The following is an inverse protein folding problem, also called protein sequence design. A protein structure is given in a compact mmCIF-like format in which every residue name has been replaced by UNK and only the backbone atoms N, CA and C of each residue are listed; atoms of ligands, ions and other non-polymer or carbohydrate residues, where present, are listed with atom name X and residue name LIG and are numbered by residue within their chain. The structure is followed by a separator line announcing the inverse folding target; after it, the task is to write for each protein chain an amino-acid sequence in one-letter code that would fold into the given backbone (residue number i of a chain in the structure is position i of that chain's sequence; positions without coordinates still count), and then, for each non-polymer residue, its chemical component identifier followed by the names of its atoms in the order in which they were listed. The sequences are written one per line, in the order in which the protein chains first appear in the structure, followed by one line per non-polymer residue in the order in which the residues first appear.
data_IF_529892656003
#
_entry.id   IF_529892656003
#
_cell.length_a   1.000
_cell.length_b   1.000
_cell.length_c   1.000
_cell.angle_alpha   90.00
_cell.angle_beta   90.00
_cell.angle_gamma   90.00
#
_symmetry.space_group_name_H-M   'P 1'
#
loop_
_entity.id
_entity.type
_entity.pdbx_description
1 polymer ?
#
# COMPACT_ATOMS: atom_id res chain seq x y z
N UNK A 1 -38.71 17.30 11.65
CA UNK A 1 -37.21 17.33 12.28
C UNK A 1 -36.72 18.27 12.82
N UNK A 2 -36.03 18.26 14.11
CA UNK A 2 -35.38 18.74 14.93
C UNK A 2 -33.83 18.53 14.71
N UNK A 3 -32.76 18.86 14.52
CA UNK A 3 -31.52 18.85 14.38
C UNK A 3 -30.74 19.27 15.35
N UNK A 4 -29.98 18.63 16.47
CA UNK A 4 -28.77 19.80 17.08
C UNK A 4 -27.41 19.28 17.17
N UNK A 5 -26.89 19.63 16.90
CA UNK A 5 -25.07 19.35 16.57
C UNK A 5 -24.32 19.60 17.02
N UNK A 6 -23.73 18.68 18.03
CA UNK A 6 -22.46 19.40 18.97
C UNK A 6 -21.27 18.70 19.10
N UNK A 7 -20.13 19.20 19.30
CA UNK A 7 -18.77 17.85 18.76
C UNK A 7 -19.26 17.17 20.46
N UNK A 8 -18.37 16.11 20.56
CA UNK A 8 -18.46 14.76 21.57
C UNK A 8 -17.40 15.73 22.40
N UNK A 9 -17.50 15.14 23.62
CA UNK A 9 -16.54 15.00 24.86
C UNK A 9 -15.22 14.18 24.27
N UNK A 10 -14.96 13.45 23.02
CA UNK A 10 -14.14 12.65 22.80
C UNK A 10 -13.41 13.56 22.07
N UNK A 11 -13.49 14.71 21.45
CA UNK A 11 -13.21 15.47 20.64
C UNK A 11 -13.46 16.37 19.52
N UNK A 12 -12.75 17.12 18.78
CA UNK A 12 -13.29 17.85 17.92
C UNK A 12 -13.60 16.75 16.49
N UNK A 13 -13.16 15.65 16.13
CA UNK A 13 -13.28 14.58 15.05
C UNK A 13 -14.13 13.64 15.13
N UNK A 14 -15.07 14.09 16.37
CA UNK A 14 -16.31 13.15 16.89
C UNK A 14 -17.50 13.88 16.95
N UNK A 15 -18.78 14.10 16.08
CA UNK A 15 -19.84 14.76 16.22
C UNK A 15 -21.17 14.19 17.05
N UNK A 16 -22.07 14.49 17.32
CA UNK A 16 -23.40 13.84 18.38
C UNK A 16 -24.20 14.94 17.89
N UNK A 17 -24.97 13.95 16.89
CA UNK A 17 -26.14 14.83 16.53
C UNK A 17 -27.57 14.31 16.93
N UNK A 18 -28.30 15.01 17.66
CA UNK A 18 -29.07 15.08 18.87
C UNK A 18 -30.67 15.05 17.39
N UNK A 19 -31.37 14.32 17.50
CA UNK A 19 -32.53 14.21 16.29
C UNK A 19 -33.73 14.06 16.95
N UNK A 20 -34.93 14.59 16.60
CA UNK A 20 -36.12 14.63 17.01
C UNK A 20 -37.05 14.76 15.85
N UNK A 21 -37.65 13.74 15.81
CA UNK A 21 -38.87 13.84 14.20
C UNK A 21 -39.81 13.89 15.23
N UNK A 22 -41.18 14.27 14.32
CA UNK A 22 -42.33 14.38 15.11
C UNK A 22 -43.03 13.46 14.69
N UNK A 23 -44.20 13.30 15.45
CA UNK A 23 -45.05 12.02 15.24
C UNK A 23 -46.19 12.02 13.83
N UNK A 24 -46.26 13.38 13.30
CA UNK A 24 -46.31 13.48 12.12
C UNK A 24 -45.85 12.86 10.84
N UNK A 25 -44.67 13.17 11.23
CA UNK A 25 -43.33 12.68 9.82
C UNK A 25 -43.02 11.07 10.06
N UNK A 26 -43.48 10.64 11.49
CA UNK A 26 -43.29 9.15 11.41
C UNK A 26 -44.02 8.39 11.17
N UNK A 27 -45.81 9.31 11.06
CA UNK A 27 -47.08 8.49 10.36
C UNK A 27 -46.59 8.19 9.15
N UNK A 28 -46.22 9.34 8.29
CA UNK A 28 -45.78 9.29 6.92
C UNK A 28 -45.18 7.63 6.58
N UNK A 29 -43.68 7.33 7.36
CA UNK A 29 -43.17 6.16 7.58
C UNK A 29 -43.96 5.22 7.73
N UNK A 30 -44.25 5.34 8.66
CA UNK A 30 -45.61 3.95 9.33
C UNK A 30 -47.03 3.62 8.02
N UNK A 31 -47.52 4.56 7.71
CA UNK A 31 -48.62 4.61 6.68
C UNK A 31 -47.75 3.47 5.18
N UNK A 32 -46.38 3.92 5.13
CA UNK A 32 -46.08 3.33 3.55
C UNK A 32 -45.16 1.51 3.90
N UNK A 33 -44.93 1.47 5.28
CA UNK A 33 -44.41 0.35 5.92
C UNK A 33 -46.34 -0.58 5.56
N UNK A 34 -46.63 0.01 6.44
CA UNK A 34 -48.36 -0.54 6.63
C UNK A 34 -48.69 -0.87 5.28
N UNK A 35 -48.93 0.30 4.05
CA UNK A 35 -48.78 -0.74 2.94
C UNK A 35 -47.93 -1.42 2.35
N UNK A 36 -47.15 -1.91 2.57
CA UNK A 36 -46.12 -2.57 2.12
C UNK A 36 -46.57 -4.23 2.56
N UNK A 37 -46.55 -3.71 3.84
CA UNK A 37 -47.23 -5.55 5.00
C UNK A 37 -48.24 -5.84 4.08
N UNK A 38 -49.15 -4.75 3.77
CA UNK A 38 -50.66 -5.23 3.31
C UNK A 38 -50.45 -5.98 1.56
N UNK A 39 -48.91 -5.38 1.14
CA UNK A 39 -49.07 -6.28 -0.14
C UNK A 39 -48.79 -7.19 -0.15
N UNK A 40 -47.85 -7.64 0.72
CA UNK A 40 -46.58 -8.66 0.83
C UNK A 40 -47.07 -9.67 2.12
N UNK A 41 -48.22 -9.64 3.20
CA UNK A 41 -48.68 -10.30 3.72
C UNK A 41 -50.05 -10.96 3.20
N UNK A 42 -49.56 -12.44 4.00
CA UNK A 42 -50.33 -13.70 3.76
C UNK A 42 -51.32 -13.55 4.69
N UNK A 43 -52.33 -13.69 5.33
CA UNK A 43 -53.08 -13.54 6.33
C UNK A 43 -54.56 -14.70 6.47
N UNK A 44 -54.87 -15.96 7.19
CA UNK A 44 -55.52 -17.00 7.47
C UNK A 44 -57.10 -15.92 7.05
N UNK A 45 -57.80 -16.10 6.73
CA UNK A 45 -59.18 -15.72 5.93
C UNK A 45 -59.56 -14.34 5.32
N UNK A 46 -57.60 -13.71 4.82
CA UNK A 46 -57.91 -12.73 3.79
C UNK A 46 -57.32 -12.59 2.49
N UNK A 47 -57.50 -12.26 1.50
CA UNK A 47 -57.18 -12.21 0.00
C UNK A 47 -55.73 -11.12 0.17
N UNK A 48 -54.87 -11.80 -0.33
CA UNK A 48 -53.68 -11.08 -0.56
C UNK A 48 -53.80 -9.46 -0.66
N UNK A 49 -53.55 -8.66 0.17
CA UNK A 49 -53.33 -6.90 -0.41
C UNK A 49 -54.77 -6.45 0.03
N UNK A 50 -55.41 -7.37 0.85
CA UNK A 50 -57.04 -7.00 1.60
C UNK A 50 -57.06 -6.96 3.02
N UNK A 51 -56.07 -6.84 3.67
CA UNK A 51 -56.27 -7.23 5.09
C UNK A 51 -56.39 -6.10 6.23
N UNK A 52 -57.30 -5.56 6.88
CA UNK A 52 -57.76 -4.69 7.37
C UNK A 52 -56.74 -3.98 8.10
N UNK A 53 -56.33 -2.77 8.50
CA UNK A 53 -54.96 -1.70 9.07
C UNK A 53 -55.06 -3.01 10.60
N UNK A 54 -56.09 -2.98 11.32
CA UNK A 54 -56.01 -3.55 12.60
C UNK A 54 -55.19 -4.86 12.40
N UNK A 55 -55.76 -6.01 11.73
CA UNK A 55 -55.35 -6.98 11.65
C UNK A 55 -53.92 -7.11 11.51
N UNK A 56 -53.54 -6.20 10.50
CA UNK A 56 -51.49 -6.11 10.52
C UNK A 56 -50.98 -5.38 11.44
N UNK A 57 -51.56 -4.81 12.43
CA UNK A 57 -50.99 -4.26 13.04
C UNK A 57 -51.24 -5.27 14.27
N UNK A 58 -52.06 -5.70 14.76
CA UNK A 58 -52.61 -6.52 15.92
C UNK A 58 -50.91 -8.19 15.06
N UNK A 59 -51.11 -8.45 14.27
CA UNK A 59 -49.74 -9.43 13.48
C UNK A 59 -48.90 -9.04 13.74
N UNK A 60 -48.60 -7.99 13.01
CA UNK A 60 -47.18 -7.35 13.07
C UNK A 60 -47.06 -5.99 13.21
N UNK A 61 -47.45 -5.70 14.75
CA UNK A 61 -47.00 -4.76 14.63
C UNK A 61 -46.19 -4.10 15.30
N UNK A 62 -45.25 -5.10 16.05
CA UNK A 62 -43.64 -5.35 16.65
C UNK A 62 -43.17 -5.07 15.58
N UNK A 63 -42.77 -5.45 14.61
CA UNK A 63 -41.77 -5.65 13.24
C UNK A 63 -42.39 -4.78 12.49
N UNK A 64 -43.66 -4.22 12.15
CA UNK A 64 -43.43 -2.97 11.49
C UNK A 64 -42.88 -1.85 12.36
N UNK A 65 -43.25 -1.60 13.48
CA UNK A 65 -42.45 -0.59 14.39
C UNK A 65 -40.63 -0.46 14.47
N UNK A 66 -40.57 -1.59 14.33
CA UNK A 66 -38.78 -1.89 14.14
C UNK A 66 -38.42 -1.31 12.64
N UNK A 67 -39.04 -1.74 11.85
CA UNK A 67 -38.94 -0.98 10.18
C UNK A 67 -39.12 0.27 10.21
N UNK A 68 -40.30 0.98 10.69
CA UNK A 68 -40.81 2.26 10.66
C UNK A 68 -39.22 3.28 11.87
N UNK A 69 -38.76 2.81 13.16
CA UNK A 69 -37.98 3.06 13.32
C UNK A 69 -36.56 2.97 12.45
N UNK A 70 -36.03 2.02 12.35
CA UNK A 70 -34.31 1.96 11.07
C UNK A 70 -34.88 2.63 10.00
N UNK A 71 -36.45 2.70 9.52
CA UNK A 71 -36.30 3.68 7.71
C UNK A 71 -36.05 5.15 8.51
N UNK A 72 -37.11 5.42 9.14
CA UNK A 72 -37.44 7.06 10.41
C UNK A 72 -35.89 7.26 10.25
N UNK A 73 -35.31 6.63 11.43
CA UNK A 73 -33.22 6.91 11.72
C UNK A 73 -32.36 6.92 10.06
N UNK A 74 -32.65 6.41 9.38
CA UNK A 74 -31.34 6.13 8.15
C UNK A 74 -31.95 7.40 7.45
N UNK A 75 -33.24 7.57 7.46
CA UNK A 75 -33.80 9.19 6.25
C UNK A 75 -33.02 10.24 7.14
N UNK A 76 -34.00 10.33 8.65
CA UNK A 76 -34.03 11.38 9.04
C UNK A 76 -32.08 11.79 9.29
N UNK A 77 -31.54 10.81 10.07
CA UNK A 77 -29.39 10.72 9.93
C UNK A 77 -28.95 11.38 8.34
N UNK A 78 -29.80 10.78 7.16
CA UNK A 78 -29.45 11.62 5.68
C UNK A 78 -29.43 12.76 5.92
N UNK A 79 -30.70 13.41 5.76
CA UNK A 79 -31.25 14.27 5.86
C UNK A 79 -30.30 15.49 6.91
N UNK A 80 -30.41 14.90 8.13
CA UNK A 80 -29.32 16.24 8.99
C UNK A 80 -28.14 16.34 8.84
N UNK A 81 -27.19 15.38 8.37
CA UNK A 81 -25.84 15.22 7.31
C UNK A 81 -25.65 16.01 6.50
N UNK A 82 -26.92 16.12 5.53
CA UNK A 82 -26.85 16.79 4.24
C UNK A 82 -27.16 18.47 5.13
N UNK A 83 -27.97 18.59 5.52
CA UNK A 83 -28.39 20.10 5.96
C UNK A 83 -27.08 20.89 6.49
N UNK A 84 -26.66 20.22 8.02
CA UNK A 84 -25.34 20.23 8.38
C UNK A 84 -24.23 20.61 7.42
N UNK A 85 -24.01 19.92 6.44
CA UNK A 85 -22.73 19.55 5.61
C UNK A 85 -21.77 19.15 6.65
N UNK A 86 -22.26 17.97 6.57
CA UNK A 86 -21.52 17.14 8.07
C UNK A 86 -20.39 16.06 7.02
N UNK A 87 -19.33 15.46 6.68
CA UNK A 87 -18.73 14.51 5.75
C UNK A 87 -17.83 13.44 7.01
N UNK A 88 -19.26 13.05 7.09
CA UNK A 88 -18.55 11.35 8.09
C UNK A 88 -17.81 10.64 7.36
N UNK A 89 -17.31 10.04 8.49
CA UNK A 89 -15.86 8.74 7.67
C UNK A 89 -16.51 7.59 8.47
N UNK A 90 -17.45 7.82 9.27
CA UNK A 90 -18.02 6.28 9.77
C UNK A 90 -19.51 6.42 9.60
N UNK A 91 -19.92 4.86 9.50
CA UNK A 91 -21.40 4.41 9.98
C UNK A 91 -21.32 5.27 11.41
N UNK A 92 -22.62 5.87 11.42
CA UNK A 92 -23.08 6.41 13.28
C UNK A 92 -23.36 5.57 13.69
N UNK A 93 -22.98 5.81 14.93
CA UNK A 93 -23.66 4.70 16.15
C UNK A 93 -24.83 5.35 16.56
N UNK A 94 -25.82 4.94 17.10
CA UNK A 94 -26.98 5.23 17.31
C UNK A 94 -27.52 5.11 18.48
N UNK A 95 -27.57 6.24 19.57
CA UNK A 95 -27.86 5.65 20.88
C UNK A 95 -28.75 6.56 21.58
N UNK A 96 -28.92 6.22 22.67
CA UNK A 96 -30.07 6.76 23.43
C UNK A 96 -31.65 6.93 22.44
N UNK A 97 -31.80 5.38 21.70
CA UNK A 97 -33.24 5.96 21.22
C UNK A 97 -34.66 5.91 22.22
N UNK A 98 -35.45 7.03 21.61
CA UNK A 98 -36.90 7.18 22.45
C UNK A 98 -37.65 6.73 21.60
N UNK A 99 -38.34 5.70 21.63
CA UNK A 99 -39.58 5.35 20.12
C UNK A 99 -41.09 5.15 20.82
N UNK A 100 -41.85 5.72 21.37
CA UNK A 100 -42.99 5.05 21.94
C UNK A 100 -43.90 5.64 20.78
N UNK A 101 -45.29 5.04 20.81
CA UNK A 101 -46.24 5.05 19.23
C UNK A 101 -46.87 6.31 20.25
N UNK A 102 -47.11 7.39 19.59
CA UNK A 102 -47.59 8.91 19.17
C UNK A 102 -46.98 9.77 20.21
N UNK A 103 -45.64 9.24 20.21
CA UNK A 103 -44.66 10.44 20.92
C UNK A 103 -43.64 10.83 19.59
N UNK A 104 -42.93 11.26 19.95
CA UNK A 104 -41.65 11.88 18.68
C UNK A 104 -40.88 11.33 19.42
N UNK A 105 -39.90 10.76 17.87
CA UNK A 105 -38.54 9.62 18.05
C UNK A 105 -37.46 10.53 18.36
N UNK A 106 -36.84 10.11 19.15
CA UNK A 106 -35.60 11.10 19.70
C UNK A 106 -34.24 10.12 19.52
N UNK A 107 -33.36 10.38 19.29
CA UNK A 107 -31.84 9.43 19.16
C UNK A 107 -30.87 10.64 19.08
N UNK A 108 -29.51 10.30 19.50
CA UNK A 108 -28.62 10.82 19.67
C UNK A 108 -27.71 10.20 18.21
N UNK A 109 -27.09 10.16 17.39
CA UNK A 109 -26.26 9.72 16.11
C UNK A 109 -24.74 10.38 16.37
N UNK A 110 -24.00 9.46 16.73
CA UNK A 110 -22.66 9.98 17.53
C UNK A 110 -21.51 9.30 15.90
N UNK A 111 -21.45 9.89 15.49
CA UNK A 111 -20.27 9.99 14.41
C UNK A 111 -18.76 10.51 13.69
N UNK A 112 -18.48 9.83 13.30
CA UNK A 112 -16.83 10.47 13.24
C UNK A 112 -16.71 11.31 12.03
N UNK A 113 -16.02 12.45 11.97
CA UNK A 113 -15.95 13.24 11.14
C UNK A 113 -14.32 13.77 10.73
N UNK A 114 -14.65 14.49 9.29
CA UNK A 114 -12.80 14.26 8.69
C UNK A 114 -12.49 15.54 9.89
N UNK A 115 -11.23 15.92 10.05
CA UNK A 115 -10.37 16.48 11.03
C UNK A 115 -10.86 17.47 10.12
N UNK A 116 -10.97 19.02 10.52
CA UNK A 116 -10.61 20.30 10.01
C UNK A 116 -9.50 21.36 10.60
N UNK A 117 -8.06 20.69 9.32
CA UNK A 117 -6.69 21.34 10.09
C UNK A 117 -6.67 22.79 9.48
N UNK A 118 -6.52 23.52 10.77
CA UNK A 118 -6.09 24.64 10.41
C UNK A 118 -4.19 25.13 10.14
N UNK A 119 -3.73 24.70 9.66
CA UNK A 119 -2.33 24.43 9.42
C UNK A 119 -1.66 25.57 10.27
N UNK A 120 -0.35 25.39 10.86
CA UNK A 120 -0.06 26.97 11.41
C UNK A 120 1.89 26.74 11.10
N UNK A 121 2.48 27.15 11.10
CA UNK A 121 4.17 27.30 11.41
C UNK A 121 4.70 26.58 10.24
N UNK A 122 4.29 26.43 8.59
CA UNK A 122 4.57 25.64 7.93
C UNK A 122 5.44 26.49 7.03
N UNK A 123 6.30 27.38 7.44
CA UNK A 123 6.76 28.14 6.76
C UNK A 123 8.12 28.10 7.57
N UNK A 124 9.25 28.33 7.21
CA UNK A 124 11.15 28.63 8.41
C UNK A 124 11.15 27.57 9.07
N UNK A 125 10.39 26.32 8.24
CA UNK A 125 11.05 25.07 8.60
C UNK A 125 12.85 24.78 8.33
N UNK A 126 13.01 24.21 9.24
CA UNK A 126 14.87 24.19 9.81
C UNK A 126 14.97 22.77 8.75
N UNK A 127 15.11 22.30 7.23
CA UNK A 127 15.73 21.59 6.48
C UNK A 127 17.07 20.81 6.58
N UNK A 128 16.85 19.79 6.65
CA UNK A 128 19.14 19.68 6.65
C UNK A 128 19.04 19.36 4.78
N UNK A 129 19.94 20.09 4.63
CA UNK A 129 20.39 20.11 2.83
C UNK A 129 21.63 19.27 2.72
N UNK A 130 21.84 18.11 2.02
CA UNK A 130 23.06 17.79 1.73
C UNK A 130 23.44 18.23 0.39
N UNK A 131 24.91 18.83 0.46
CA UNK A 131 25.14 19.22 -1.34
C UNK A 131 25.65 17.50 -1.50
N UNK A 132 25.24 16.99 -2.78
CA UNK A 132 25.31 15.58 -3.06
C UNK A 132 26.64 16.08 -4.32
N UNK A 133 27.98 15.43 -3.65
CA UNK A 133 29.13 15.18 -4.73
C UNK A 133 28.81 13.52 -4.67
N UNK A 134 29.57 12.77 -5.52
CA UNK A 134 30.17 11.58 -5.29
C UNK A 134 31.45 11.56 -5.59
N UNK A 135 31.93 10.85 -4.07
CA UNK A 135 33.34 10.47 -4.49
C UNK A 135 34.05 9.80 -5.73
N UNK A 136 35.46 9.88 -6.19
CA UNK A 136 35.98 8.93 -7.73
C UNK A 136 35.54 7.70 -6.58
N UNK A 137 36.37 7.26 -5.47
CA UNK A 137 36.21 5.56 -4.77
C UNK A 137 34.89 5.44 -5.35
N UNK A 138 33.47 5.61 -5.00
CA UNK A 138 32.50 5.29 -5.02
C UNK A 138 31.89 4.61 -6.58
N UNK A 139 32.40 5.88 -7.48
CA UNK A 139 32.22 5.67 -8.68
C UNK A 139 33.54 4.32 -9.29
N UNK A 140 33.83 4.47 -8.79
CA UNK A 140 35.41 2.88 -9.02
C UNK A 140 34.62 1.39 -8.55
N UNK A 141 33.87 1.74 -7.30
CA UNK A 141 33.27 1.00 -6.58
C UNK A 141 32.21 0.16 -7.32
N UNK A 142 31.41 1.14 -7.68
CA UNK A 142 30.21 0.48 -8.68
C UNK A 142 30.59 0.49 -10.05
N UNK A 143 31.61 0.41 -10.56
CA UNK A 143 32.49 -0.04 -12.40
C UNK A 143 32.55 -1.58 -11.41
N UNK A 144 33.51 -1.54 -10.69
CA UNK A 144 34.15 -2.88 -10.35
C UNK A 144 32.83 -3.69 -9.64
N UNK A 145 31.86 -3.76 -9.01
CA UNK A 145 30.65 -4.32 -8.71
C UNK A 145 29.85 -4.42 -10.19
N UNK A 146 29.65 -3.91 -11.33
CA UNK A 146 29.50 -3.75 -12.64
C UNK A 146 29.95 -5.37 -13.60
N UNK A 147 31.49 -4.85 -13.46
CA UNK A 147 32.24 -5.94 -13.62
C UNK A 147 32.28 -7.32 -12.82
N UNK A 148 32.12 -7.57 -11.75
CA UNK A 148 31.75 -8.21 -11.68
C UNK A 148 30.18 -9.39 -11.83
N UNK A 149 29.40 -8.43 -12.00
CA UNK A 149 27.89 -8.92 -12.31
C UNK A 149 27.89 -9.43 -13.95
N UNK A 150 28.83 -8.68 -14.73
CA UNK A 150 28.82 -8.97 -16.02
C UNK A 150 29.79 -10.07 -16.47
N UNK A 151 30.86 -10.07 -15.78
CA UNK A 151 31.89 -11.98 -15.34
C UNK A 151 30.96 -13.09 -16.55
N UNK A 152 31.98 -13.41 -17.23
CA UNK A 152 31.37 -14.95 -18.34
C UNK A 152 32.22 -15.87 -17.11
N UNK A 153 31.36 -17.19 -17.59
CA UNK A 153 31.12 -18.48 -16.64
C UNK A 153 32.28 -18.90 -17.71
N UNK A 154 33.65 -19.81 -18.00
CA UNK A 154 34.36 -20.42 -19.00
C UNK A 154 34.48 -21.55 -18.01
N UNK A 155 34.40 -22.77 -19.11
CA UNK A 155 34.46 -24.51 -18.36
C UNK A 155 36.23 -24.80 -17.95
N UNK A 156 35.95 -25.30 -17.35
CA UNK A 156 37.35 -25.91 -16.75
C UNK A 156 37.35 -27.31 -16.39
N UNK A 157 38.37 -28.00 -16.15
CA UNK A 157 38.37 -29.45 -15.76
C UNK A 157 39.17 -29.83 -14.83
N UNK A 158 38.70 -28.80 -13.78
CA UNK A 158 39.41 -28.73 -12.55
C UNK A 158 38.16 -29.32 -11.14
N UNK A 159 38.64 -29.21 -10.03
CA UNK A 159 38.03 -29.34 -9.01
C UNK A 159 37.01 -27.91 -8.72
N UNK A 160 35.77 -28.04 -8.48
CA UNK A 160 35.56 -26.54 -7.75
C UNK A 160 35.80 -25.86 -6.68
N UNK A 161 36.15 -24.38 -6.83
CA UNK A 161 36.99 -23.89 -6.14
C UNK A 161 36.12 -22.48 -5.47
N UNK A 162 36.39 -21.82 -4.65
CA UNK A 162 35.54 -20.90 -3.98
C UNK A 162 35.39 -19.86 -5.31
N UNK A 163 34.25 -19.16 -5.13
CA UNK A 163 34.11 -18.34 -6.76
C UNK A 163 33.74 -18.76 -7.53
N UNK A 164 33.83 -20.39 -8.19
CA UNK A 164 33.44 -20.76 -9.23
C UNK A 164 31.87 -20.59 -9.34
N UNK A 165 31.05 -21.33 -10.39
CA UNK A 165 30.05 -22.14 -10.81
C UNK A 165 29.77 -23.60 -11.11
N UNK A 166 28.82 -24.33 -10.72
CA UNK A 166 28.83 -25.37 -10.89
C UNK A 166 27.69 -25.97 -11.53
N UNK A 167 27.65 -26.33 -12.62
CA UNK A 167 26.46 -26.80 -13.28
C UNK A 167 26.00 -28.27 -13.35
N UNK A 168 24.84 -28.10 -12.72
CA UNK A 168 24.33 -29.35 -12.26
C UNK A 168 22.74 -30.40 -12.40
N UNK A 169 22.76 -31.34 -12.60
CA UNK A 169 21.29 -31.55 -12.72
C UNK A 169 20.52 -32.05 -11.31
N UNK A 170 19.50 -31.61 -10.59
CA UNK A 170 19.12 -31.66 -9.18
C UNK A 170 17.62 -32.30 -9.36
N UNK A 171 17.55 -33.15 -8.56
CA UNK A 171 16.13 -33.69 -7.89
C UNK A 171 16.36 -33.56 -6.07
N UNK A 172 14.84 -33.33 -5.68
CA UNK A 172 14.63 -33.31 -4.24
C UNK A 172 13.93 -34.95 -4.10
N UNK A 173 14.71 -35.26 -3.10
CA UNK A 173 14.00 -36.60 -2.50
C UNK A 173 13.02 -36.61 -1.29
N UNK A 174 12.20 -37.52 -1.60
CA UNK A 174 11.34 -37.65 -0.30
C UNK A 174 11.57 -38.36 0.79
N UNK A 175 11.56 -38.63 1.85
CA UNK A 175 11.46 -39.41 3.11
C UNK A 175 11.84 -41.14 2.79
N UNK A 176 11.53 -41.62 1.56
CA UNK A 176 11.79 -42.54 0.96
C UNK A 176 12.87 -42.90 -0.22
N UNK A 177 13.50 -41.72 -0.45
CA UNK A 177 14.36 -42.17 -1.02
C UNK A 177 14.06 -41.71 -2.55
N UNK A 178 12.89 -41.11 -3.04
CA UNK A 178 12.40 -41.37 -4.63
C UNK A 178 12.62 -40.35 -4.62
N UNK A 179 12.26 -39.38 -6.23
CA UNK A 179 12.05 -37.81 -6.56
C UNK A 179 10.87 -37.53 -6.04
N UNK A 180 10.78 -36.55 -6.28
CA UNK A 180 10.02 -35.05 -5.54
C UNK A 180 8.98 -34.84 -7.20
N UNK A 181 7.47 -35.27 -7.61
CA UNK A 181 7.30 -34.65 -8.79
C UNK A 181 7.61 -33.12 -8.30
N UNK A 182 8.32 -32.88 -10.20
CA UNK A 182 8.36 -31.55 -10.62
C UNK A 182 9.39 -30.73 -9.71
N UNK A 183 10.53 -31.50 -8.97
CA UNK A 183 11.64 -30.79 -8.13
C UNK A 183 12.62 -30.90 -9.43
N UNK A 184 12.55 -31.96 -10.39
CA UNK A 184 14.00 -31.91 -11.11
C UNK A 184 14.35 -30.49 -12.04
N UNK A 185 15.70 -30.44 -11.89
CA UNK A 185 15.93 -29.22 -12.54
C UNK A 185 17.23 -29.67 -13.42
N UNK A 186 17.40 -29.28 -14.70
CA UNK A 186 18.71 -29.82 -15.76
C UNK A 186 19.70 -28.50 -15.87
N UNK A 187 20.57 -28.77 -16.07
CA UNK A 187 21.81 -27.60 -16.42
C UNK A 187 22.09 -26.52 -15.40
N UNK A 188 21.50 -26.37 -13.95
CA UNK A 188 20.91 -25.46 -13.45
C UNK A 188 22.81 -25.24 -12.90
N UNK A 189 22.70 -23.72 -13.04
CA UNK A 189 23.88 -23.19 -12.75
C UNK A 189 24.38 -22.54 -11.63
N UNK A 190 25.02 -23.20 -10.22
CA UNK A 190 24.84 -22.99 -8.73
C UNK A 190 26.76 -22.22 -8.68
N UNK A 191 26.04 -21.01 -8.81
CA UNK A 191 27.39 -19.78 -7.79
C UNK A 191 27.68 -20.23 -6.53
N UNK A 192 28.88 -20.92 -6.44
CA UNK A 192 29.08 -21.18 -5.28
C UNK A 192 29.27 -20.02 -3.84
N UNK A 193 29.37 -18.47 -4.26
CA UNK A 193 29.25 -17.81 -3.62
C UNK A 193 28.32 -16.66 -3.57
N UNK A 194 26.53 -17.26 -4.45
CA UNK A 194 25.97 -16.33 -4.21
C UNK A 194 25.18 -16.01 -2.82
N UNK A 195 25.04 -15.00 -3.16
CA UNK A 195 24.14 -14.70 -1.28
C UNK A 195 22.93 -15.42 -1.98
N UNK A 196 22.53 -16.00 -0.52
CA UNK A 196 21.71 -16.91 -0.20
C UNK A 196 21.36 -18.28 -0.79
N UNK A 197 22.57 -18.83 -1.10
CA UNK A 197 22.92 -20.50 -1.06
C UNK A 197 23.24 -20.52 0.04
N UNK A 198 22.41 -22.11 0.15
CA UNK A 198 22.30 -22.73 1.50
C UNK A 198 24.05 -23.38 1.76
N UNK A 199 24.50 -23.30 3.31
CA UNK A 199 26.27 -23.55 2.99
C UNK A 199 26.12 -24.91 2.77
N UNK A 200 25.30 -26.12 3.05
CA UNK A 200 25.58 -27.05 2.59
C UNK A 200 25.44 -27.37 1.36
N UNK A 201 25.10 -26.85 0.52
CA UNK A 201 24.83 -26.98 -0.90
C UNK A 201 26.41 -26.38 -1.38
N UNK A 202 27.23 -25.09 -0.61
CA UNK A 202 28.04 -24.50 -1.32
C UNK A 202 29.47 -25.41 -0.87
N UNK A 203 28.93 -26.02 0.40
CA UNK A 203 29.97 -27.31 0.92
C UNK A 203 30.08 -28.37 0.66
N UNK A 204 29.47 -29.03 0.03
CA UNK A 204 28.85 -30.43 -0.66
C UNK A 204 29.56 -30.31 -2.63
N UNK A 205 29.83 -29.01 -2.57
CA UNK A 205 30.14 -28.93 -4.40
C UNK A 205 31.11 -28.66 -4.42
N UNK A 206 31.91 -28.08 -3.59
CA UNK A 206 33.27 -27.84 -3.41
C UNK A 206 33.85 -28.59 -3.60
N UNK A 207 35.24 -28.70 -4.24
CA UNK A 207 35.86 -29.69 -4.69
C UNK A 207 35.92 -30.78 -5.59
N UNK A 208 34.40 -30.66 -5.92
CA UNK A 208 33.76 -31.37 -6.93
C UNK A 208 33.94 -31.61 -8.39
N UNK A 209 33.92 -32.59 -9.36
CA UNK A 209 34.21 -32.40 -10.76
C UNK A 209 33.54 -32.68 -11.69
N UNK A 210 33.07 -32.54 -12.73
CA UNK A 210 31.98 -32.80 -13.52
C UNK A 210 32.19 -34.35 -13.55
N UNK A 211 30.68 -34.98 -13.82
CA UNK A 211 30.67 -36.63 -13.75
C UNK A 211 30.96 -37.12 -12.39
N UNK A 212 30.93 -36.09 -11.06
CA UNK A 212 30.19 -36.61 -9.97
C UNK A 212 29.03 -36.78 -9.35
N UNK A 213 28.03 -37.63 -8.91
CA UNK A 213 27.26 -37.75 -8.27
C UNK A 213 26.72 -37.60 -6.44
N UNK A 214 26.52 -36.58 -6.35
CA UNK A 214 25.89 -36.64 -4.39
C UNK A 214 25.14 -36.75 -4.56
N UNK A 215 24.94 -37.17 -2.81
CA UNK A 215 23.31 -36.89 -2.33
C UNK A 215 23.74 -36.06 -0.86
N UNK A 216 22.88 -35.29 -0.69
CA UNK A 216 23.01 -34.47 0.96
C UNK A 216 21.77 -33.70 1.09
N UNK A 217 21.71 -33.76 2.52
CA UNK A 217 20.39 -33.03 3.40
C UNK A 217 21.22 -31.15 3.58
N UNK A 218 19.59 -30.81 3.17
CA UNK A 218 19.73 -29.38 3.57
C UNK A 218 18.57 -29.12 4.89
N UNK A 219 19.15 -28.32 5.65
CA UNK A 219 18.14 -27.51 6.65
C UNK A 219 17.54 -26.42 6.24
N UNK A 220 16.52 -26.30 5.76
CA UNK A 220 15.90 -25.08 5.36
C UNK A 220 15.74 -24.05 6.71
N UNK A 221 16.48 -22.73 7.16
CA UNK A 221 15.89 -21.77 7.88
C UNK A 221 14.74 -21.44 8.30
N UNK A 222 14.62 -21.05 9.27
CA UNK A 222 13.09 -20.67 10.27
C UNK A 222 12.59 -19.55 9.18
N UNK A 223 13.16 -18.81 8.80
CA UNK A 223 13.03 -18.05 8.16
C UNK A 223 12.75 -17.88 6.34
N UNK A 224 12.77 -19.02 6.05
CA UNK A 224 12.81 -19.20 4.78
C UNK A 224 11.61 -18.93 4.12
N UNK A 225 11.91 -17.73 2.60
CA UNK A 225 10.35 -17.64 2.03
C UNK A 225 9.42 -18.64 1.59
N UNK A 226 9.55 -19.62 1.15
CA UNK A 226 8.72 -20.67 1.22
C UNK A 226 8.67 -21.42 2.46
N UNK A 227 7.16 -21.40 2.88
CA UNK A 227 6.36 -22.07 4.11
C UNK A 227 6.41 -23.56 4.25
N UNK A 228 6.37 -24.08 2.61
CA UNK A 228 6.59 -25.39 2.88
C UNK A 228 7.82 -26.27 3.22
N UNK A 229 8.71 -25.45 2.90
CA UNK A 229 9.90 -25.64 3.25
C UNK A 229 10.95 -25.38 4.74
N UNK A 230 9.72 -24.01 4.75
CA UNK A 230 10.64 -23.56 6.14
C UNK A 230 10.87 -24.27 7.59
N UNK A 231 12.00 -24.17 8.15
CA UNK A 231 12.54 -25.61 9.18
C UNK A 231 12.30 -26.88 8.72
N UNK A 232 12.40 -27.59 7.54
CA UNK A 232 12.52 -28.33 7.43
C UNK A 232 13.40 -29.03 6.72
N UNK A 233 13.56 -30.22 6.40
CA UNK A 233 15.06 -30.89 6.20
C UNK A 233 14.69 -31.35 4.62
N UNK A 234 15.58 -31.21 3.41
CA UNK A 234 15.45 -31.74 2.68
C UNK A 234 16.41 -32.84 1.79
N UNK A 235 16.59 -33.87 1.26
CA UNK A 235 17.60 -34.30 0.65
C UNK A 235 17.58 -34.25 -0.67
N UNK A 236 18.51 -33.62 -1.47
CA UNK A 236 19.15 -33.55 -3.14
C UNK A 236 19.83 -34.53 -3.62
N UNK A 237 19.43 -35.25 -5.00
CA UNK A 237 20.60 -36.14 -5.21
C UNK A 237 20.88 -35.02 -6.68
N UNK A 238 22.16 -34.88 -6.55
CA UNK A 238 22.83 -33.93 -7.64
C UNK A 238 23.82 -34.68 -8.10
N UNK A 239 24.01 -34.52 -10.11
CA UNK A 239 25.10 -35.08 -10.80
C UNK A 239 25.67 -33.88 -11.74
N UNK A 240 27.30 -33.64 -10.79
CA UNK A 240 27.72 -32.35 -11.31
C UNK A 240 28.04 -32.80 -12.74
N UNK A 241 27.36 -31.72 -13.99
CA UNK A 241 27.83 -31.73 -15.22
C UNK A 241 29.25 -31.29 -15.52
N UNK A 242 29.39 -30.03 -14.70
CA UNK A 242 31.14 -29.30 -15.11
C UNK A 242 31.16 -28.39 -14.19
N UNK A 243 32.28 -27.61 -14.18
CA UNK A 243 32.53 -26.63 -13.10
C UNK A 243 33.02 -25.65 -13.92
N UNK A 244 32.98 -24.21 -13.49
CA UNK A 244 33.22 -23.20 -14.47
C UNK A 244 33.90 -21.70 -13.62
N UNK A 245 34.70 -21.67 -14.35
CA UNK A 245 35.46 -20.73 -13.33
C UNK A 245 34.96 -19.21 -14.02
N UNK A 246 34.53 -18.17 -13.06
CA UNK A 246 34.00 -16.98 -13.24
C UNK A 246 35.50 -15.75 -13.82
N UNK A 247 35.70 -15.83 -14.74
CA UNK A 247 36.39 -14.87 -15.92
C UNK A 247 35.68 -13.43 -16.02
N UNK A 248 36.74 -12.62 -14.78
CA UNK A 248 35.92 -11.11 -14.68
C UNK A 248 37.49 -10.79 -16.19
N UNK A 249 36.51 -9.62 -16.96
CA UNK A 249 37.14 -9.03 -17.98
C UNK A 249 37.78 -7.71 -17.36
N UNK A 250 39.16 -7.30 -17.81
CA UNK A 250 39.56 -6.25 -17.73
C UNK A 250 38.84 -5.01 -17.64
N UNK A 251 38.71 -4.06 -16.73
CA UNK A 251 38.35 -2.91 -16.85
C UNK A 251 38.65 -1.79 -17.81
N UNK A 252 38.09 -1.59 -19.24
CA UNK A 252 38.84 -1.23 -20.66
C UNK A 252 37.72 -0.98 -21.34
N UNK A 253 38.45 -0.57 -22.66
CA UNK A 253 37.33 0.57 -23.52
C UNK A 253 36.58 -1.03 -23.95
N UNK A 254 37.65 -2.24 -24.23
CA UNK A 254 36.87 -2.89 -24.99
C UNK A 254 35.41 -3.67 -23.84
N UNK A 255 35.42 -3.58 -22.81
CA UNK A 255 34.42 -4.09 -21.85
C UNK A 255 33.83 -3.27 -21.79
N UNK A 256 33.63 -1.39 -22.07
CA UNK A 256 32.70 -0.64 -21.89
C UNK A 256 32.01 -0.91 -23.88
N UNK A 257 32.42 -1.15 -24.22
CA UNK A 257 32.19 -1.48 -26.01
C UNK A 257 31.32 -2.56 -26.11
N UNK A 258 32.14 -3.61 -25.86
CA UNK A 258 31.37 -5.31 -25.88
C UNK A 258 30.39 -5.56 -25.37
N UNK A 259 30.70 -5.17 -23.90
CA UNK A 259 30.24 -5.81 -22.72
C UNK A 259 28.73 -4.65 -22.17
N UNK A 260 28.75 -3.84 -22.39
CA UNK A 260 27.95 -2.52 -21.84
C UNK A 260 27.46 -1.59 -23.30
N UNK A 261 27.75 -1.82 -24.31
CA UNK A 261 27.33 -1.13 -25.57
C UNK A 261 27.88 0.43 -24.95
N UNK A 262 29.02 0.36 -24.33
CA UNK A 262 29.26 2.16 -23.99
C UNK A 262 30.47 2.54 -25.21
N UNK A 263 30.89 3.56 -25.40
CA UNK A 263 31.84 4.02 -26.44
C UNK A 263 33.03 3.69 -26.15
N UNK A 264 33.49 4.07 -25.00
CA UNK A 264 34.91 3.74 -24.37
C UNK A 264 34.63 4.12 -22.67
N UNK A 265 36.03 3.34 -21.95
CA UNK A 265 35.36 3.24 -20.89
C UNK A 265 35.07 5.10 -19.65
N UNK A 266 35.89 5.87 -20.64
CA UNK A 266 35.82 7.53 -20.16
C UNK A 266 33.79 7.64 -19.85
N UNK A 267 33.29 7.12 -20.98
CA UNK A 267 31.86 7.54 -21.28
C UNK A 267 31.16 6.36 -19.99
N UNK A 268 31.66 5.25 -19.75
CA UNK A 268 31.23 4.45 -19.04
C UNK A 268 30.82 5.22 -17.47
N UNK A 269 31.94 5.44 -17.12
CA UNK A 269 32.41 6.50 -16.20
C UNK A 269 31.68 7.30 -15.67
N UNK A 270 31.79 8.51 -16.35
CA UNK A 270 30.56 9.37 -16.74
C UNK A 270 29.21 9.09 -16.77
N UNK A 271 28.60 7.84 -17.56
CA UNK A 271 27.57 7.50 -17.07
C UNK A 271 26.97 7.41 -15.68
N UNK A 272 28.23 6.26 -15.25
CA UNK A 272 28.03 5.85 -14.23
C UNK A 272 28.09 7.05 -12.98
N UNK A 273 28.59 7.87 -12.53
CA UNK A 273 28.44 9.43 -12.10
C UNK A 273 27.53 9.75 -12.33
N UNK A 274 26.79 10.19 -13.10
CA UNK A 274 25.64 10.45 -13.36
C UNK A 274 24.37 9.61 -12.98
N UNK A 275 24.39 8.79 -12.81
CA UNK A 275 23.55 7.39 -12.21
C UNK A 275 23.42 7.42 -10.41
N UNK A 276 24.90 7.57 -10.10
CA UNK A 276 25.39 7.48 -8.95
C UNK A 276 24.65 8.81 -8.14
N UNK A 277 25.00 10.45 -8.76
CA UNK A 277 24.64 11.40 -8.54
C UNK A 277 22.67 11.46 -8.55
N UNK A 278 22.10 11.27 -9.47
CA UNK A 278 20.87 10.96 -9.72
C UNK A 278 20.32 10.35 -8.48
N UNK A 279 20.77 9.24 -8.54
CA UNK A 279 20.11 8.64 -6.85
C UNK A 279 20.23 8.76 -5.91
N UNK A 280 21.64 9.78 -5.64
CA UNK A 280 21.96 10.37 -4.29
C UNK A 280 21.23 11.87 -4.09
N UNK A 281 20.72 12.11 -5.39
CA UNK A 281 19.66 13.46 -5.35
C UNK A 281 18.48 13.24 -4.96
N UNK A 282 17.73 11.93 -5.59
CA UNK A 282 16.34 11.61 -4.77
C UNK A 282 16.61 11.13 -3.73
N UNK A 283 17.51 10.33 -3.16
CA UNK A 283 17.40 10.22 -1.75
C UNK A 283 17.59 11.19 -1.15
N UNK A 284 18.17 12.09 -0.94
CA UNK A 284 18.08 13.68 0.02
C UNK A 284 17.05 14.38 -0.70
N UNK A 285 16.50 14.51 -1.52
CA UNK A 285 15.24 15.14 -1.85
C UNK A 285 13.98 14.10 -0.64
N UNK A 286 14.17 12.61 -1.24
CA UNK A 286 13.18 12.37 -0.26
C UNK A 286 13.42 12.34 1.56
N UNK A 287 14.42 12.51 1.57
CA UNK A 287 14.58 12.56 2.94
C UNK A 287 14.72 13.89 3.45
N UNK A 288 14.66 15.33 2.45
CA UNK A 288 14.53 16.55 2.94
C UNK A 288 13.06 16.40 3.24
N UNK A 289 12.04 15.67 2.47
CA UNK A 289 10.41 16.03 2.13
C UNK A 289 10.13 15.30 3.67
N UNK A 290 10.79 14.02 4.02
CA UNK A 290 10.86 13.55 5.12
C UNK A 290 10.86 13.97 6.66
N UNK A 291 11.71 14.96 6.70
CA UNK A 291 12.38 16.07 7.73
C UNK A 291 11.24 17.79 7.71
N UNK A 292 10.84 17.69 6.81
CA UNK A 292 9.88 18.74 6.10
C UNK A 292 8.24 18.13 6.74
N UNK A 293 7.72 16.80 6.57
CA UNK A 293 6.69 16.34 7.32
C UNK A 293 6.96 16.10 9.17
N UNK A 294 7.94 15.61 9.21
CA UNK A 294 8.12 15.20 10.68
C UNK A 294 7.63 16.54 11.06
N UNK A 295 9.02 17.78 11.16
CA UNK A 295 8.44 19.32 11.32
C UNK A 295 7.18 19.93 11.68
N UNK A 296 6.20 19.33 10.00
CA UNK A 296 4.80 20.10 10.31
C UNK A 296 4.17 19.44 11.09
N UNK A 297 4.42 17.68 11.01
CA UNK A 297 3.51 17.36 12.07
C UNK A 297 3.54 17.66 13.72
N UNK A 298 5.11 17.69 14.10
CA UNK A 298 5.11 18.31 14.85
C UNK A 298 4.86 19.54 16.31
N UNK A 299 4.81 20.22 14.86
CA UNK A 299 3.95 21.68 15.17
C UNK A 299 2.75 21.60 14.97
N UNK A 300 1.99 20.76 14.44
CA UNK A 300 0.42 20.53 13.72
C UNK A 300 -0.46 19.00 14.48
N UNK A 301 -0.42 19.31 16.00
CA UNK A 301 -0.97 17.81 16.47
C UNK A 301 -2.09 17.57 15.71
N UNK A 302 -2.45 16.25 15.56
CA UNK A 302 -3.55 16.13 14.78
C UNK A 302 -4.14 14.74 15.54
N UNK A 303 -5.38 14.92 16.21
CA UNK A 303 -6.55 13.87 16.35
C UNK A 303 -7.23 13.10 15.41
N UNK A 304 -6.96 11.53 14.87
CA UNK A 304 -7.53 11.05 14.03
C UNK A 304 -8.76 10.00 14.69
N UNK A 305 -9.66 10.44 14.17
CA UNK A 305 -10.68 9.05 14.43
C UNK A 305 -10.20 8.06 14.68
N UNK A 306 -10.58 6.96 15.31
CA UNK A 306 -10.03 5.41 15.58
C UNK A 306 -10.89 5.04 14.00
N UNK A 307 -12.02 5.19 13.41
CA UNK A 307 -12.72 4.59 12.77
C UNK A 307 -11.97 5.06 11.40
N UNK A 308 -11.45 6.14 11.04
CA UNK A 308 -10.75 6.59 10.20
C UNK A 308 -9.10 5.56 9.75
N UNK A 309 -8.48 5.41 11.47
CA UNK A 309 -7.09 4.47 10.92
C UNK A 309 -7.54 3.06 10.93
N UNK A 310 -8.60 2.53 11.55
CA UNK A 310 -8.86 1.11 11.01
C UNK A 310 -9.31 1.03 9.54
N UNK A 311 -10.21 2.06 9.22
CA UNK A 311 -10.78 1.55 7.33
C UNK A 311 -9.36 1.98 6.93
N UNK A 312 -8.19 2.84 6.91
CA UNK A 312 -7.22 2.55 6.57
C UNK A 312 -6.68 1.58 6.32
N UNK A 313 -6.55 0.52 7.91
CA UNK A 313 -5.68 -0.37 7.89
C UNK A 313 -6.73 -1.43 6.72
N UNK A 314 -7.77 -1.52 7.43
CA UNK A 314 -8.55 -2.63 6.00
C UNK A 314 -8.44 -2.31 4.98
N UNK A 315 -8.50 -1.04 4.33
CA UNK A 315 -7.93 -1.15 2.77
C UNK A 315 -6.36 -1.47 2.30
N UNK A 316 -5.95 -1.46 3.29
CA UNK A 316 -4.06 -1.63 3.43
C UNK A 316 -4.27 -3.28 3.49
N UNK A 317 -4.97 -4.10 4.16
CA UNK A 317 -5.29 -5.51 4.62
C UNK A 317 -5.69 -6.27 3.30
N UNK A 318 -6.52 -5.50 2.69
CA UNK A 318 -7.50 -5.67 1.91
C UNK A 318 -6.88 -6.03 0.36
N UNK A 319 -5.89 -5.17 0.44
CA UNK A 319 -5.03 -5.19 -1.03
C UNK A 319 -3.64 -6.14 -0.80
N UNK A 320 -3.53 -6.60 0.40
CA UNK A 320 -1.99 -7.43 0.77
C UNK A 320 -3.17 -9.20 1.10
N UNK A 321 -4.64 -9.17 1.41
CA UNK A 321 -4.90 -10.12 0.92
C UNK A 321 -5.26 -11.59 -0.65
N UNK A 322 -5.08 -10.09 -1.43
CA UNK A 322 -4.82 -10.48 -2.63
C UNK A 322 -3.59 -11.59 -3.21
N UNK A 323 -2.68 -11.69 -2.43
CA UNK A 323 -1.45 -12.25 -2.30
C UNK A 323 -1.74 -13.46 -1.43
N UNK A 324 -2.10 -13.60 -0.50
CA UNK A 324 -2.25 -14.77 0.13
C UNK A 324 -3.06 -14.88 1.19
N UNK A 325 -4.20 -16.07 1.82
CA UNK A 325 -4.85 -15.87 2.93
C UNK A 325 -4.15 -15.56 4.42
N UNK A 326 -4.82 -15.24 5.39
CA UNK A 326 -4.11 -14.20 6.42
C UNK A 326 -5.24 -15.13 7.40
N UNK A 327 -4.30 -15.66 8.97
CA UNK A 327 -5.24 -16.05 10.11
C UNK A 327 -5.70 -14.81 10.80
N UNK A 328 -6.65 -14.66 11.94
CA UNK A 328 -6.83 -13.74 12.11
C UNK A 328 -6.15 -13.21 13.40
N UNK A 329 -5.36 -14.09 14.01
CA UNK A 329 -4.01 -13.59 14.48
C UNK A 329 -2.74 -12.40 13.96
N UNK A 330 -3.09 -12.89 12.44
CA UNK A 330 -2.13 -12.47 11.51
C UNK A 330 -2.16 -10.93 11.08
N UNK A 331 -4.17 -11.03 11.49
CA UNK A 331 -4.78 -9.70 11.08
C UNK A 331 -4.34 -8.55 12.31
N UNK A 332 -4.72 -9.22 13.51
CA UNK A 332 -4.76 -8.35 14.85
C UNK A 332 -3.24 -7.83 14.73
N UNK A 333 -2.01 -8.99 14.51
CA UNK A 333 -0.76 -8.44 14.64
C UNK A 333 -0.33 -7.17 13.39
N UNK A 334 -0.46 -7.47 12.18
CA UNK A 334 -0.63 -6.83 11.27
C UNK A 334 -1.47 -5.51 11.92
N UNK A 335 -2.62 -4.88 12.30
CA UNK A 335 -3.49 -3.98 12.77
C UNK A 335 -2.32 -3.25 13.77
N UNK A 336 -1.79 -3.88 14.78
CA UNK A 336 -1.12 -3.17 15.81
C UNK A 336 0.41 -3.15 15.13
N UNK A 337 0.80 -3.14 14.41
CA UNK A 337 2.07 -3.18 14.31
C UNK A 337 2.37 -2.18 13.13
N UNK A 338 1.26 -1.98 12.11
CA UNK A 338 0.83 -0.91 10.94
C UNK A 338 0.16 0.56 11.99
N UNK A 339 -0.35 0.13 12.63
CA UNK A 339 -0.87 1.99 13.55
C UNK A 339 -0.34 2.83 13.38
N UNK A 340 0.48 2.83 13.71
CA UNK A 340 1.58 3.81 14.18
C UNK A 340 2.03 5.08 12.55
N UNK A 341 2.51 3.65 11.80
CA UNK A 341 2.46 3.74 10.31
C UNK A 341 1.40 4.74 9.53
N UNK A 342 0.04 4.00 9.57
CA UNK A 342 -1.11 4.56 8.95
C UNK A 342 -1.93 5.89 9.48
N UNK A 343 -1.59 5.64 11.10
CA UNK A 343 -1.76 7.57 11.60
C UNK A 343 -1.17 8.43 11.62
N UNK A 344 0.52 8.25 11.20
CA UNK A 344 1.36 8.91 10.43
C UNK A 344 1.36 9.22 9.44
N UNK A 345 0.31 8.56 8.36
CA UNK A 345 0.35 8.50 6.80
C UNK A 345 -1.13 9.47 6.94
N UNK A 346 -1.85 9.39 7.69
CA UNK A 346 -3.39 9.87 7.36
C UNK A 346 -3.21 11.14 8.33
N UNK A 347 -2.05 11.81 9.26
CA UNK A 347 -2.20 12.96 9.44
C UNK A 347 -1.29 13.94 8.39
N UNK A 348 -0.41 13.25 7.70
CA UNK A 348 0.45 13.81 7.02
C UNK A 348 -0.59 14.14 5.46
N UNK A 349 -1.26 13.39 4.87
CA UNK A 349 -2.20 13.51 4.09
C UNK A 349 -3.15 14.66 4.06
N UNK A 350 -4.14 14.20 5.40
CA UNK A 350 -4.74 15.94 5.60
C UNK A 350 -4.03 16.90 6.27
N UNK A 351 -2.91 17.17 6.85
CA UNK A 351 -2.17 18.31 6.70
C UNK A 351 -1.51 19.00 5.70
N UNK A 352 -1.45 18.47 4.55
CA UNK A 352 -0.31 18.58 3.47
C UNK A 352 -1.52 19.19 2.57
N UNK A 353 -2.72 18.54 2.76
CA UNK A 353 -4.45 18.59 1.70
C UNK A 353 -5.01 20.09 2.73
N UNK A 354 -4.86 20.38 3.48
CA UNK A 354 -5.06 21.74 4.23
C UNK A 354 -4.35 22.88 4.06
N UNK A 355 -2.51 22.62 3.41
CA UNK A 355 -1.51 23.58 2.91
C UNK A 355 -1.74 24.04 2.00
N UNK A 356 -2.62 22.88 1.32
CA UNK A 356 -2.59 22.92 -0.75
C UNK A 356 -3.49 24.16 -0.69
N UNK A 357 -4.53 23.75 0.13
CA UNK A 357 -5.97 24.78 0.13
C UNK A 357 -5.55 25.87 0.63
N UNK A 358 -4.93 26.24 1.59
CA UNK A 358 -4.73 27.45 2.13
C UNK A 358 -4.05 28.17 1.41
N UNK A 359 -2.47 27.61 0.76
CA UNK A 359 -1.63 28.61 -0.19
C UNK A 359 -2.53 28.12 -1.92
N UNK A 360 -3.88 27.60 -2.10
CA UNK A 360 -4.15 27.83 -3.48
C UNK A 360 -3.47 26.84 -4.08
N UNK A 361 -2.80 25.88 -4.08
CA UNK A 361 -2.06 25.37 -5.07
C UNK A 361 -2.86 24.58 -6.22
N UNK A 362 -2.39 24.65 -7.55
CA UNK A 362 -3.45 24.16 -8.29
C UNK A 362 -2.38 23.89 -9.32
N UNK A 363 -3.10 22.79 -9.90
CA UNK A 363 -2.63 22.06 -11.22
C UNK A 363 -3.34 22.03 -12.37
N UNK A 364 -2.94 22.66 -13.60
CA UNK A 364 -3.56 22.76 -14.68
C UNK A 364 -3.88 21.07 -15.31
N UNK A 365 -5.03 21.34 -16.52
CA UNK A 365 -5.36 19.88 -17.58
C UNK A 365 -3.80 19.84 -18.55
N UNK A 366 -3.03 21.18 -19.08
CA UNK A 366 -1.67 20.77 -19.42
C UNK A 366 -0.67 20.46 -18.65
N UNK A 367 -0.63 20.42 -17.75
CA UNK A 367 0.11 19.99 -16.74
C UNK A 367 0.63 18.80 -16.32
N UNK A 368 -0.68 18.35 -16.54
CA UNK A 368 -1.24 16.68 -16.04
C UNK A 368 -0.73 15.70 -17.23
N UNK A 369 -1.61 16.79 -18.66
CA UNK A 369 -0.91 15.70 -19.95
C UNK A 369 0.35 15.48 -20.60
N UNK A 370 1.08 17.01 -20.09
CA UNK A 370 2.80 16.56 -20.18
C UNK A 370 2.98 15.36 -19.16
N UNK A 371 2.62 15.82 -18.22
CA UNK A 371 3.31 14.65 -16.81
C UNK A 371 3.24 13.25 -17.72
N UNK A 372 1.72 12.86 -18.06
CA UNK A 372 1.10 11.23 -18.07
C UNK A 372 1.87 11.43 -19.51
N UNK A 373 2.38 12.37 -20.70
CA UNK A 373 3.21 11.90 -21.90
C UNK A 373 4.60 11.80 -21.53
N UNK A 374 5.32 12.43 -20.63
CA UNK A 374 6.81 12.22 -20.32
C UNK A 374 6.68 10.98 -19.90
N UNK A 375 5.73 10.86 -18.92
CA UNK A 375 6.01 9.67 -18.58
C UNK A 375 5.28 8.05 -19.23
N UNK A 376 5.52 7.91 -20.41
CA UNK A 376 4.40 6.91 -21.37
C UNK A 376 6.47 7.15 -21.98
N UNK A 377 7.02 8.01 -22.37
CA UNK A 377 7.95 8.51 -23.17
C UNK A 377 7.88 9.03 -24.72
N UNK A 378 8.94 9.75 -25.20
CA UNK A 378 8.35 10.46 -26.38
C UNK A 378 8.16 9.68 -27.76
N UNK A 379 8.35 8.18 -27.51
CA UNK A 379 8.25 7.22 -28.88
C UNK A 379 6.51 6.93 -28.51
N UNK A 380 5.87 6.88 -27.51
CA UNK A 380 4.85 6.36 -27.36
C UNK A 380 3.44 7.15 -28.11
N UNK A 381 3.30 6.56 -28.88
CA UNK A 381 2.11 7.76 -29.81
C UNK A 381 1.40 6.77 -30.35
N UNK A 382 0.02 7.04 -30.08
CA UNK A 382 -1.09 6.33 -31.00
C UNK A 382 -2.28 6.40 -29.91
N UNK A 383 -3.57 5.49 -30.29
CA UNK A 383 -4.66 5.22 -29.77
C UNK A 383 -4.85 4.87 -28.61
N UNK A 384 -3.57 4.19 -28.18
CA UNK A 384 -3.15 3.48 -26.67
C UNK A 384 -2.52 4.52 -25.96
N UNK A 385 -2.11 5.04 -26.08
CA UNK A 385 -1.49 6.49 -25.51
C UNK A 385 -2.04 7.81 -25.01
N UNK A 386 -3.32 7.53 -25.90
CA UNK A 386 -4.58 8.76 -25.97
C UNK A 386 -5.78 7.92 -24.71
N UNK A 387 -5.75 6.74 -24.96
CA UNK A 387 -6.46 6.30 -23.62
C UNK A 387 -5.85 5.87 -22.50
N UNK A 388 -4.54 5.80 -22.48
CA UNK A 388 -3.76 5.79 -20.99
C UNK A 388 -4.13 7.60 -20.82
N UNK A 389 -3.82 8.85 -21.26
CA UNK A 389 -3.70 10.01 -21.28
C UNK A 389 -5.17 10.51 -20.40
N UNK A 390 -6.36 9.38 -21.13
CA UNK A 390 -7.67 10.17 -20.82
C UNK A 390 -8.35 9.04 -19.88
N UNK A 391 -7.48 8.08 -18.60
CA UNK A 391 -8.25 7.63 -17.88
C UNK A 391 -8.15 8.32 -17.04
N UNK A 392 -9.23 8.32 -16.05
CA UNK A 392 -9.60 9.55 -14.85
C UNK A 392 -8.64 8.69 -13.77
N UNK A 393 -8.35 7.68 -13.46
CA UNK A 393 -7.41 6.87 -12.28
C UNK A 393 -6.06 7.49 -12.95
N UNK A 394 -5.54 7.74 -13.71
CA UNK A 394 -4.25 7.92 -14.13
C UNK A 394 -4.10 9.43 -13.81
N UNK A 395 -5.22 10.20 -14.47
CA UNK A 395 -5.38 11.86 -14.57
C UNK A 395 -4.76 12.25 -12.74
N UNK A 396 -5.98 11.23 -11.86
CA UNK A 396 -5.82 11.89 -10.41
C UNK A 396 -4.64 11.69 -9.96
N UNK A 397 -4.67 10.67 -10.13
CA UNK A 397 -2.36 9.96 -9.88
C UNK A 397 -1.47 11.21 -9.95
N UNK A 398 -1.63 11.56 -11.22
CA UNK A 398 -0.60 12.64 -11.86
C UNK A 398 -1.01 13.85 -11.34
N UNK A 399 -2.39 14.19 -11.36
CA UNK A 399 -2.65 15.77 -10.49
C UNK A 399 -1.88 15.53 -9.11
N UNK A 400 -2.63 14.59 -8.32
CA UNK A 400 -2.24 14.41 -6.94
C UNK A 400 -0.51 14.32 -6.70
N UNK A 401 0.15 14.01 -7.56
CA UNK A 401 1.45 13.66 -7.91
C UNK A 401 1.87 15.32 -8.04
N UNK A 402 2.15 16.25 -9.02
CA UNK A 402 2.23 17.39 -9.24
C UNK A 402 1.56 18.22 -8.43
N UNK A 403 0.33 18.20 -7.71
CA UNK A 403 -0.06 18.88 -6.68
C UNK A 403 1.20 18.76 -4.85
N UNK A 404 1.25 18.17 -4.96
CA UNK A 404 2.17 17.37 -3.64
C UNK A 404 3.61 17.80 -4.64
N UNK A 405 4.47 17.48 -5.49
CA UNK A 405 5.59 18.57 -6.00
C UNK A 405 5.64 19.69 -5.69
N UNK A 406 4.35 20.88 -6.20
CA UNK A 406 4.29 22.53 -6.07
C UNK A 406 4.44 22.25 -4.43
N UNK A 407 3.80 22.00 -3.56
CA UNK A 407 3.72 22.27 -2.56
C UNK A 407 5.34 22.01 -1.64
N UNK A 408 5.75 20.88 -1.74
CA UNK A 408 6.91 20.62 -0.95
C UNK A 408 8.11 21.36 -2.06
N UNK A 409 7.65 22.02 -3.39
CA UNK A 409 9.03 23.26 -3.84
C UNK A 409 8.68 24.29 -3.05
N UNK A 410 7.60 24.77 -3.18
CA UNK A 410 6.90 25.99 -2.08
C UNK A 410 7.37 26.42 -0.64
N UNK A 411 7.25 24.79 -0.04
CA UNK A 411 8.03 24.61 1.13
C UNK A 411 9.36 24.51 1.23
N UNK A 412 10.32 24.06 0.48
CA UNK A 412 11.28 24.07 0.39
C UNK A 412 11.74 26.20 -0.16
N UNK A 413 11.05 26.37 -0.82
CA UNK A 413 11.52 27.56 -1.16
C UNK A 413 11.57 28.21 0.30
N UNK A 414 10.77 28.40 0.71
CA UNK A 414 10.13 28.97 2.22
C UNK A 414 11.00 28.51 3.57
N UNK A 415 11.44 27.11 3.48
CA UNK A 415 12.31 26.84 4.43
C UNK A 415 14.20 27.84 4.87
N UNK A 416 13.95 27.30 5.86
CA UNK A 416 15.87 27.57 6.09
C UNK A 416 16.68 26.44 5.86
N UNK A 417 17.11 26.15 5.15
CA UNK A 417 18.34 25.41 4.32
C UNK A 417 19.44 25.68 5.27
N UNK A 418 19.69 24.32 6.24
CA UNK A 418 21.07 24.14 7.13
C UNK A 418 21.87 23.13 6.53
N UNK A 419 22.97 23.95 5.84
CA UNK A 419 23.58 22.81 4.23
C UNK A 419 24.77 22.02 5.63
N UNK A 420 24.49 20.63 6.06
CA UNK A 420 25.57 19.83 6.69
C UNK A 420 26.24 19.56 5.73
N UNK A 421 27.46 19.90 6.14
CA UNK A 421 28.25 18.86 5.35
C UNK A 421 28.85 17.66 5.85
#
# INVERSE_FOLDING_TARGET
MKVEVRDSEAGASQKVLLIEVSPEELNEDYDAILEDYRRRAVLPGFRKGKAPRNVLELQFGHSMEHEVLERAVKRTYEAAVREHRIEPVSYPQIEKIRFDKGQPLSYEAVVDVRPTITPRDYFELNVPSQEVSIPEDEVEKSLEELRQRTADWSPVEREAAPGDAVIVDYVRLNSKGKPVHKSEQKDALVELDAQGLLPEFRDNLLGKKGGEHIEFTVTYPEDFGNAELKGRAATFSLDVKGVRERRVRPLDDAFASEVIGMRDLSELRARMRLNLEGEARMKASRDEEEAIVDQLLAKNPIALPESMVAEYLDDLLQRLKDEREWTPEEVERFRTEYRPTAERRIKRDLLLDAIMRAESIQVSEEEIDQTLRGAMGEETTGPEAERAIRNPAQRERARNHLLERKLFQLLREKAQLKITA
#
